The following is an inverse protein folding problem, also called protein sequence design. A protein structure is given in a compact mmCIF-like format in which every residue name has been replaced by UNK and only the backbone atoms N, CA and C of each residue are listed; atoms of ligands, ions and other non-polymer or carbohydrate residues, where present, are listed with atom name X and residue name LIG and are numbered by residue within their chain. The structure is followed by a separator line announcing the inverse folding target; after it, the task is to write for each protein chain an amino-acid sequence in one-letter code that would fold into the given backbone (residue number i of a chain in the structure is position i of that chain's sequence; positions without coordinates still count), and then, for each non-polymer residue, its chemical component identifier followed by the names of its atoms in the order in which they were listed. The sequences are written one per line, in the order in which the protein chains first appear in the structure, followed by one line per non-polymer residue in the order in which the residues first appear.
data_IF_714528163243
#
_entry.id   IF_714528163243
#
_cell.length_a   1.000
_cell.length_b   1.000
_cell.length_c   1.000
_cell.angle_alpha   90.00
_cell.angle_beta   90.00
_cell.angle_gamma   90.00
#
_symmetry.space_group_name_H-M   'P 1'
#
loop_
_entity.id
_entity.type
_entity.pdbx_description
1 polymer ?
#
# COMPACT_ATOMS: atom_id res chain seq x y z
N UNK A 1 -0.13 24.95 -26.38
CA UNK A 1 1.20 24.26 -25.94
C UNK A 1 1.62 24.74 -24.41
N UNK A 2 2.09 23.61 -23.41
CA UNK A 2 1.49 22.37 -23.24
C UNK A 2 1.81 22.04 -22.16
N UNK A 3 0.88 20.84 -21.57
CA UNK A 3 0.91 20.66 -20.20
C UNK A 3 2.23 20.28 -19.16
N UNK A 4 2.07 20.98 -18.44
CA UNK A 4 2.81 20.46 -16.93
C UNK A 4 2.20 19.49 -16.79
N UNK A 5 2.32 18.07 -17.32
CA UNK A 5 2.01 16.72 -16.90
C UNK A 5 1.98 16.74 -15.24
N UNK A 6 1.92 16.15 -13.86
CA UNK A 6 2.09 15.76 -12.80
C UNK A 6 2.95 13.68 -12.94
N UNK A 7 4.21 14.48 -13.68
CA UNK A 7 5.28 13.29 -13.35
C UNK A 7 5.35 12.85 -12.14
N UNK A 8 4.98 11.67 -11.66
CA UNK A 8 5.03 10.90 -10.54
C UNK A 8 6.51 10.35 -10.78
N UNK A 9 7.45 10.49 -9.55
CA UNK A 9 8.57 9.89 -9.63
C UNK A 9 8.88 8.73 -10.02
N UNK A 10 10.07 8.29 -11.08
CA UNK A 10 10.03 7.01 -11.42
C UNK A 10 10.64 6.27 -10.10
N UNK A 11 9.71 4.92 -10.10
CA UNK A 11 10.24 3.97 -9.16
C UNK A 11 11.48 3.02 -10.20
N UNK A 12 12.50 3.20 -9.05
CA UNK A 12 14.12 2.33 -9.44
C UNK A 12 14.04 0.88 -9.13
N UNK A 13 14.48 0.23 -10.13
CA UNK A 13 14.23 -1.27 -9.67
C UNK A 13 15.45 -2.08 -9.68
N UNK A 14 15.97 -2.90 -8.26
CA UNK A 14 16.98 -3.52 -8.38
C UNK A 14 16.33 -5.20 -8.19
N UNK A 15 17.30 -5.66 -8.87
CA UNK A 15 17.29 -6.97 -9.40
C UNK A 15 17.72 -8.01 -8.60
N UNK A 16 17.28 -8.64 -7.55
CA UNK A 16 17.52 -9.81 -6.63
C UNK A 16 17.32 -11.75 -7.51
N UNK A 17 17.85 -12.19 -8.71
CA UNK A 17 17.17 -13.22 -8.21
C UNK A 17 16.24 -13.41 -9.14
N UNK A 18 14.86 -13.78 -8.91
CA UNK A 18 13.04 -14.06 -9.27
C UNK A 18 12.60 -12.89 -8.40
N UNK A 19 13.07 -12.02 -7.54
CA UNK A 19 12.84 -11.16 -7.11
C UNK A 19 13.19 -9.51 -7.52
N UNK A 20 12.23 -8.42 -8.07
CA UNK A 20 12.47 -6.94 -7.62
C UNK A 20 12.43 -6.48 -7.04
N UNK A 21 13.31 -5.26 -6.32
CA UNK A 21 12.76 -4.81 -5.22
C UNK A 21 12.27 -3.49 -6.19
N UNK A 22 11.86 -2.68 -5.88
CA UNK A 22 11.22 -1.52 -6.36
C UNK A 22 12.12 -0.02 -5.16
N UNK A 23 12.44 0.61 -5.64
CA UNK A 23 12.22 1.91 -4.47
C UNK A 23 11.68 3.20 -5.39
N UNK A 24 10.85 4.31 -4.30
CA UNK A 24 10.21 4.64 -4.54
C UNK A 24 9.53 4.94 -3.76
N UNK A 25 8.41 5.94 -4.28
CA UNK A 25 7.29 6.18 -3.54
C UNK A 25 5.67 4.81 -3.89
N UNK A 26 5.44 4.22 -2.90
CA UNK A 26 4.45 3.03 -3.70
C UNK A 26 3.20 3.48 -4.42
N UNK A 27 3.09 5.50 -3.30
CA UNK A 27 1.99 5.56 -4.23
C UNK A 27 1.71 6.56 -5.63
N UNK A 28 2.56 6.18 -5.90
CA UNK A 28 3.31 6.90 -7.62
C UNK A 28 3.28 5.32 -8.38
N UNK A 29 3.27 4.11 -7.39
CA UNK A 29 3.08 2.89 -8.35
C UNK A 29 1.98 2.57 -9.60
N UNK A 30 2.25 2.30 -10.34
CA UNK A 30 1.44 1.74 -11.44
C UNK A 30 1.80 0.13 -12.32
N UNK A 31 0.85 -0.73 -12.67
CA UNK A 31 1.38 -1.63 -13.43
C UNK A 31 2.04 -1.43 -14.70
N UNK A 32 2.38 -0.13 -15.28
CA UNK A 32 3.32 -0.15 -15.85
C UNK A 32 4.57 0.14 -15.55
N UNK A 33 5.02 0.91 -14.12
CA UNK A 33 6.21 1.11 -13.66
C UNK A 33 6.50 -0.08 -12.88
N UNK A 34 5.82 -1.24 -12.73
CA UNK A 34 6.34 -2.31 -11.75
C UNK A 34 6.35 -3.79 -12.93
N UNK A 35 6.02 -3.50 -14.28
CA UNK A 35 5.81 -4.42 -15.28
C UNK A 35 4.82 -5.44 -15.55
N UNK A 36 4.08 -4.81 -15.29
CA UNK A 36 2.68 -5.24 -15.14
C UNK A 36 1.56 -5.67 -13.97
N UNK A 37 0.53 -5.87 -14.17
CA UNK A 37 -0.44 -5.77 -13.36
C UNK A 37 -0.42 -7.49 -12.08
N UNK A 38 -0.11 -7.58 -10.90
CA UNK A 38 -0.20 -8.40 -10.27
C UNK A 38 -1.76 -9.80 -9.51
N UNK A 39 -1.39 -10.95 -9.66
CA UNK A 39 -2.32 -11.73 -9.64
C UNK A 39 -2.29 -12.23 -8.03
N UNK A 40 -1.17 -11.92 -7.27
CA UNK A 40 -1.14 -11.84 -5.45
C UNK A 40 -0.93 -10.84 -5.00
N UNK A 41 -0.87 -10.29 -3.91
CA UNK A 41 -0.29 -9.51 -2.97
C UNK A 41 -0.46 -10.19 -1.72
N UNK A 42 0.47 -9.45 -1.13
CA UNK A 42 1.09 -10.20 0.51
C UNK A 42 1.05 -8.93 1.03
N UNK A 43 0.19 -8.38 1.66
CA UNK A 43 0.15 -7.09 2.77
C UNK A 43 0.66 -7.84 5.13
N UNK A 44 1.63 -7.61 5.05
CA UNK A 44 1.97 -8.13 6.25
C UNK A 44 2.27 -6.77 6.93
N UNK A 45 1.93 -6.26 7.48
CA UNK A 45 2.32 -4.66 8.69
C UNK A 45 2.22 -3.35 7.62
N UNK A 46 2.21 -3.64 6.30
CA UNK A 46 2.13 -2.18 5.31
C UNK A 46 1.10 -1.69 5.21
N UNK A 47 -0.11 -2.15 5.38
CA UNK A 47 -1.20 -1.46 5.39
C UNK A 47 -1.33 -0.22 7.06
N UNK A 48 -0.95 -1.13 8.02
CA UNK A 48 -1.04 -1.07 9.21
C UNK A 48 0.25 0.38 9.85
N UNK A 49 1.23 0.47 8.55
CA UNK A 49 2.23 1.48 9.06
C UNK A 49 1.58 2.80 7.95
N UNK A 50 0.63 2.87 7.01
CA UNK A 50 0.03 3.85 6.60
C UNK A 50 -0.38 5.05 7.45
N UNK A 51 -0.41 6.23 7.03
CA UNK A 51 -1.21 6.89 8.00
C UNK A 51 -2.68 7.32 8.11
N UNK A 52 -3.44 6.90 8.88
CA UNK A 52 -4.77 6.60 8.95
C UNK A 52 -5.43 7.45 7.70
N UNK A 53 -5.34 8.90 7.34
CA UNK A 53 -6.05 9.40 6.15
C UNK A 53 -5.40 8.84 5.01
N UNK A 54 -4.72 7.73 4.89
CA UNK A 54 -3.99 8.01 3.48
C UNK A 54 -4.23 6.32 3.17
N UNK A 55 -4.86 5.61 4.11
CA UNK A 55 -5.50 4.27 4.04
C UNK A 55 -6.30 4.20 2.96
N UNK A 56 -7.47 4.77 2.67
CA UNK A 56 -7.96 4.86 1.06
C UNK A 56 -7.13 4.96 -0.35
N UNK A 57 -6.23 6.00 -0.31
CA UNK A 57 -5.03 6.09 -1.22
C UNK A 57 -4.38 5.09 -1.40
N UNK A 58 -3.89 4.33 -0.72
CA UNK A 58 -3.11 3.10 -0.23
C UNK A 58 -3.99 1.54 -0.90
N UNK A 59 -5.02 1.96 -0.23
CA UNK A 59 -6.23 0.62 -1.19
C UNK A 59 -6.32 0.43 -2.63
N UNK A 60 -6.28 2.26 -2.66
CA UNK A 60 -6.85 2.41 -4.55
C UNK A 60 -5.46 2.16 -5.37
N UNK A 61 -4.45 2.53 -4.75
CA UNK A 61 -3.23 2.41 -5.88
C UNK A 61 -2.93 0.38 -5.36
N UNK A 62 -3.04 -0.15 -4.24
CA UNK A 62 -3.00 -1.54 -3.86
C UNK A 62 -4.09 -2.02 -4.93
N UNK A 63 -5.57 -2.19 -5.09
CA UNK A 63 -6.33 -2.50 -5.80
C UNK A 63 -5.80 -2.21 -7.50
N UNK A 64 -4.94 -1.12 -7.64
CA UNK A 64 -5.09 -0.27 -9.02
C UNK A 64 -3.68 -1.54 -9.78
N UNK A 65 -2.60 -1.83 -9.34
CA UNK A 65 -1.61 -2.55 -9.29
C UNK A 65 -2.47 -4.06 -9.49
N UNK A 66 -3.73 -4.76 -9.01
CA UNK A 66 -3.89 -5.79 -9.44
C UNK A 66 -4.83 -6.22 -10.42
N UNK A 67 -4.73 -7.45 -11.15
CA UNK A 67 -5.53 -8.13 -12.18
C UNK A 67 -6.82 -8.39 -11.60
N UNK A 68 -7.84 -8.92 -12.64
CA UNK A 68 -9.99 -8.79 -12.03
C UNK A 68 -9.59 -10.14 -11.46
N UNK A 69 -9.04 -10.90 -10.82
CA UNK A 69 -8.86 -12.42 -10.18
C UNK A 69 -8.26 -12.27 -8.92
N UNK A 70 -7.45 -10.97 -9.17
CA UNK A 70 -6.35 -11.60 -7.96
C UNK A 70 -6.61 -11.57 -6.28
N UNK A 71 -5.85 -11.70 -5.35
CA UNK A 71 -6.26 -12.08 -4.08
C UNK A 71 -5.59 -11.37 -3.32
N UNK A 72 -5.92 -10.41 -2.06
CA UNK A 72 -5.09 -10.01 -1.57
C UNK A 72 -4.91 -11.20 -0.37
N UNK A 73 -3.59 -11.41 0.73
CA UNK A 73 -3.67 -11.69 1.83
C UNK A 73 -3.16 -10.50 2.43
N UNK A 74 -3.73 -9.88 3.48
CA UNK A 74 -3.65 -8.96 4.45
C UNK A 74 -3.43 -9.71 6.15
N UNK A 75 -2.46 -9.44 6.51
CA UNK A 75 -1.59 -9.51 7.56
C UNK A 75 -2.15 -8.22 8.43
N UNK A 76 -3.21 -7.31 9.32
CA UNK A 76 -2.80 -6.53 9.90
C UNK A 76 -3.36 -6.57 11.89
N UNK A 77 -2.64 -5.95 12.56
CA UNK A 77 -2.91 -5.75 14.11
C UNK A 77 -4.42 -5.53 14.48
N UNK A 78 -4.95 -5.63 14.86
CA UNK A 78 -6.24 -4.98 15.83
C UNK A 78 -6.01 -4.67 17.57
N UNK A 79 -6.36 -3.94 18.01
CA UNK A 79 -5.96 -3.31 19.05
C UNK A 79 -6.65 -1.90 19.37
N UNK A 80 -6.34 -1.94 20.95
CA UNK A 80 -7.17 -0.44 20.83
C UNK A 80 -5.91 0.79 21.29
N UNK A 81 -5.93 1.61 20.09
CA UNK A 81 -4.79 2.65 20.49
C UNK A 81 -4.83 3.71 21.49
N UNK A 82 -6.18 3.62 22.36
CA UNK A 82 -6.00 4.60 23.56
C UNK A 82 -5.02 3.90 24.79
N UNK A 83 -4.63 3.12 24.54
CA UNK A 83 -3.53 2.28 25.51
C UNK A 83 -1.70 2.43 25.11
N UNK A 84 -1.45 3.51 24.11
CA UNK A 84 -0.64 3.98 23.66
C UNK A 84 -0.55 5.30 24.36
N UNK A 85 0.70 5.33 24.50
CA UNK A 85 1.10 7.09 24.59
C UNK A 85 0.86 7.35 23.14
N UNK A 86 1.01 9.20 23.19
CA UNK A 86 1.48 9.40 22.03
C UNK A 86 2.40 9.57 21.29
N UNK A 87 3.04 9.40 21.66
CA UNK A 87 4.86 9.28 20.72
C UNK A 87 4.41 7.70 19.97
N UNK A 88 3.90 6.85 20.79
CA UNK A 88 4.03 5.40 19.65
C UNK A 88 2.81 5.63 18.93
N UNK A 89 1.56 6.20 19.36
CA UNK A 89 0.76 5.93 18.42
C UNK A 89 0.87 7.04 17.45
N UNK A 90 1.94 7.82 17.37
CA UNK A 90 2.09 8.11 15.68
C UNK A 90 3.28 7.54 15.36
N UNK A 91 3.39 6.54 15.25
CA UNK A 91 4.73 5.94 14.45
C UNK A 91 4.45 4.80 14.40
N UNK A 92 3.03 3.91 14.57
CA UNK A 92 2.69 2.94 13.83
C UNK A 92 3.45 2.06 14.17
N UNK A 93 2.88 0.77 13.85
CA UNK A 93 1.29 0.34 13.66
C UNK A 93 0.63 0.36 13.93
N UNK A 94 -0.75 1.27 13.38
CA UNK A 94 -2.31 1.42 13.84
C UNK A 94 -2.57 0.25 13.62
N UNK A 95 -4.10 0.03 14.43
CA UNK A 95 -5.16 -1.07 14.49
C UNK A 95 -5.67 -0.69 13.41
N UNK A 96 -6.16 -2.22 12.64
CA UNK A 96 -7.06 -1.80 11.67
C UNK A 96 -8.40 -3.07 11.97
N UNK A 97 -9.54 -2.80 11.94
CA UNK A 97 -10.49 -3.81 12.41
C UNK A 97 -10.93 -4.00 11.15
N UNK A 98 -11.87 -5.42 11.24
CA UNK A 98 -12.27 -6.13 10.04
C UNK A 98 -13.12 -5.16 9.63
N UNK A 99 -14.12 -4.55 9.71
CA UNK A 99 -15.08 -3.16 9.52
C UNK A 99 -14.30 -2.28 8.03
N UNK A 100 -13.02 -1.69 8.73
CA UNK A 100 -12.44 -0.78 7.81
C UNK A 100 -11.66 -1.60 6.46
N UNK A 101 -11.18 -3.09 6.93
CA UNK A 101 -10.97 -3.71 5.71
C UNK A 101 -11.90 -4.15 4.27
N UNK A 102 -13.04 -4.18 5.47
CA UNK A 102 -14.02 -4.33 4.10
C UNK A 102 -14.39 -2.75 3.42
N UNK A 103 -14.26 -1.58 3.82
CA UNK A 103 -14.19 -0.38 3.61
C UNK A 103 -13.23 0.08 2.54
N UNK A 104 -12.35 -0.39 2.61
CA UNK A 104 -11.06 -0.53 2.17
C UNK A 104 -10.97 -1.48 0.78
N UNK A 105 -11.47 -2.71 0.67
CA UNK A 105 -11.53 -3.46 -0.46
C UNK A 105 -12.75 -4.11 -0.91
N UNK A 106 -13.70 -3.85 -0.19
CA UNK A 106 -15.35 -4.69 -0.54
C UNK A 106 -16.21 -4.09 -1.71
#
# INVERSE_FOLDING_TARGET
EDGTGAGGAALLPWYLGPCTVFEGDFFDATPGTLGGAFELAYDHDALSTVAVARRAEYAEVLCGLLGPYARVLAVVPEFDEGLLDETLAALGPHSVGLQELRELFG
#
